data_IF_102655445467
#
_entry.id   IF_102655445467
#
_cell.length_a   1.000
_cell.length_b   1.000
_cell.length_c   1.000
_cell.angle_alpha   90.00
_cell.angle_beta   90.00
_cell.angle_gamma   90.00
#
_symmetry.space_group_name_H-M   'P 1'
#
loop_
_entity.id
_entity.type
_entity.pdbx_description
1 polymer ?
#
# COMPACT_ATOMS: atom_id res chain seq x y z
N UNK A 1 -43.23 -0.01 62.69
CA UNK A 1 -42.06 -0.18 63.09
C UNK A 1 -41.61 -1.34 62.65
N UNK A 2 -40.30 -2.07 62.71
CA UNK A 2 -39.34 -1.30 61.90
C UNK A 2 -39.17 -1.92 60.21
N UNK A 3 -37.92 -1.44 59.79
CA UNK A 3 -37.31 -2.11 58.86
C UNK A 3 -36.08 -2.85 58.68
N UNK A 4 -35.88 -3.93 58.27
CA UNK A 4 -34.83 -4.58 57.91
C UNK A 4 -34.06 -3.89 57.23
N UNK A 5 -33.08 -3.62 57.46
CA UNK A 5 -31.90 -3.26 56.53
C UNK A 5 -31.16 -4.18 56.00
N UNK A 6 -31.41 -4.17 54.87
CA UNK A 6 -30.31 -5.28 53.88
C UNK A 6 -29.39 -4.60 53.13
N UNK A 7 -28.36 -4.57 53.96
CA UNK A 7 -27.10 -4.29 53.17
C UNK A 7 -26.79 -4.13 52.07
N UNK A 8 -26.84 -3.69 50.99
CA UNK A 8 -26.35 -3.67 49.53
C UNK A 8 -24.99 -3.76 49.49
N UNK A 9 -24.63 -5.28 49.54
CA UNK A 9 -23.11 -5.66 49.48
C UNK A 9 -22.85 -4.96 48.07
N UNK A 10 -21.50 -4.19 48.73
CA UNK A 10 -20.45 -3.94 47.60
C UNK A 10 -20.00 -4.93 46.20
N UNK A 11 -20.60 -4.60 45.19
CA UNK A 11 -20.38 -5.42 43.86
C UNK A 11 -18.78 -5.78 44.04
N UNK A 12 -18.12 -6.85 43.90
CA UNK A 12 -16.97 -7.27 43.84
C UNK A 12 -16.72 -6.27 42.38
N UNK A 13 -15.58 -5.65 42.55
CA UNK A 13 -14.80 -5.05 41.72
C UNK A 13 -14.16 -6.28 40.78
N UNK A 14 -15.26 -6.52 39.01
CA UNK A 14 -14.76 -7.01 38.27
C UNK A 14 -13.42 -7.66 38.53
N UNK A 15 -13.53 -8.89 38.40
CA UNK A 15 -11.99 -9.51 37.84
C UNK A 15 -11.96 -9.23 36.32
N UNK A 16 -11.52 -8.03 35.91
CA UNK A 16 -10.83 -8.21 34.51
C UNK A 16 -9.83 -9.27 34.14
N UNK A 17 -10.57 -10.33 33.90
CA UNK A 17 -9.48 -11.45 33.57
C UNK A 17 -8.53 -10.34 31.99
N UNK A 18 -7.58 -10.43 32.92
CA UNK A 18 -6.08 -9.62 32.05
C UNK A 18 -6.11 -10.82 30.76
N UNK A 19 -6.43 -11.07 29.62
CA UNK A 19 -6.26 -12.21 28.48
C UNK A 19 -4.40 -11.76 28.78
N UNK A 20 -4.03 -12.74 29.06
CA UNK A 20 -2.66 -13.03 29.10
C UNK A 20 -2.05 -13.10 27.51
N UNK A 21 -2.09 -12.43 26.88
CA UNK A 21 -1.38 -12.33 25.14
C UNK A 21 0.19 -12.73 25.58
N UNK A 22 0.43 -13.44 25.77
CA UNK A 22 1.76 -14.19 26.43
C UNK A 22 2.64 -13.35 24.58
N UNK A 23 4.31 -13.13 25.64
CA UNK A 23 5.54 -12.11 24.53
C UNK A 23 5.02 -12.35 23.30
N UNK A 24 4.69 -11.10 22.06
CA UNK A 24 4.53 -11.57 20.51
C UNK A 24 6.25 -11.95 20.22
N UNK A 25 5.94 -13.40 19.59
CA UNK A 25 6.90 -13.76 19.19
C UNK A 25 7.76 -12.92 17.97
N UNK A 26 9.25 -12.81 18.91
CA UNK A 26 10.17 -11.90 18.02
C UNK A 26 10.15 -11.81 16.89
N UNK A 27 8.95 -10.55 16.41
CA UNK A 27 9.31 -10.60 14.88
C UNK A 27 10.66 -9.87 14.52
N UNK A 28 11.31 -11.63 13.53
CA UNK A 28 12.54 -11.26 12.56
C UNK A 28 12.21 -9.87 12.04
N UNK A 29 13.30 -9.02 12.43
CA UNK A 29 13.33 -8.03 11.88
C UNK A 29 12.75 -7.78 10.23
N UNK A 30 11.78 -6.85 10.79
CA UNK A 30 11.37 -6.57 8.93
C UNK A 30 12.38 -6.07 8.11
N UNK A 31 13.19 -6.72 7.36
CA UNK A 31 14.35 -6.43 6.71
C UNK A 31 13.64 -5.48 5.19
N UNK A 32 14.00 -4.26 5.05
CA UNK A 32 13.11 -3.84 3.54
C UNK A 32 13.67 -4.77 2.72
N UNK A 33 12.95 -5.18 2.00
CA UNK A 33 13.40 -5.74 0.66
C UNK A 33 14.28 -5.01 -0.58
N UNK A 34 14.79 -5.91 -1.02
CA UNK A 34 15.73 -4.75 -1.75
C UNK A 34 14.79 -3.99 -2.80
N UNK A 35 15.21 -2.88 -2.99
CA UNK A 35 14.43 -2.38 -4.17
C UNK A 35 14.48 -2.98 -5.57
N UNK A 36 12.87 -3.76 -5.94
CA UNK A 36 12.91 -4.33 -7.63
C UNK A 36 13.63 -3.48 -8.55
N UNK A 37 14.22 -3.49 -9.22
CA UNK A 37 15.02 -2.35 -10.16
C UNK A 37 13.61 -2.49 -11.28
N UNK A 38 13.11 -3.66 -11.45
CA UNK A 38 11.98 -3.81 -12.52
C UNK A 38 10.59 -2.65 -11.94
N UNK A 39 10.34 -2.77 -10.52
CA UNK A 39 9.74 -2.07 -10.41
C UNK A 39 9.80 -0.31 -10.73
N UNK A 40 10.86 0.11 -10.56
CA UNK A 40 11.47 1.27 -10.86
C UNK A 40 11.19 1.34 -12.43
N UNK A 41 11.93 0.72 -12.82
CA UNK A 41 11.67 0.73 -14.76
C UNK A 41 10.08 1.41 -14.93
N UNK A 42 9.27 0.14 -14.40
CA UNK A 42 7.76 0.51 -14.39
C UNK A 42 7.19 1.96 -14.06
N UNK A 43 7.83 2.47 -12.62
CA UNK A 43 7.73 3.52 -12.32
C UNK A 43 8.05 4.32 -13.14
N UNK A 44 9.00 4.48 -13.62
CA UNK A 44 9.72 5.78 -14.66
C UNK A 44 8.93 6.13 -15.79
N UNK A 45 8.68 4.41 -16.40
CA UNK A 45 7.62 4.64 -17.82
C UNK A 45 6.52 4.97 -17.76
N UNK A 46 5.65 4.25 -16.80
CA UNK A 46 4.58 5.33 -16.18
C UNK A 46 4.74 6.60 -16.15
N UNK A 47 5.70 7.32 -15.43
CA UNK A 47 5.96 8.94 -15.11
C UNK A 47 5.97 9.25 -16.59
N UNK A 48 6.58 9.01 -16.99
CA UNK A 48 7.26 9.73 -19.00
C UNK A 48 5.79 9.21 -19.56
N UNK A 49 5.00 8.34 -20.30
CA UNK A 49 3.52 8.55 -20.61
C UNK A 49 2.79 9.33 -20.01
N UNK A 50 2.89 9.34 -18.70
CA UNK A 50 1.63 10.75 -18.01
C UNK A 50 2.37 11.77 -18.47
N UNK A 51 3.55 12.53 -18.36
CA UNK A 51 4.25 13.31 -18.84
C UNK A 51 3.96 13.86 -20.88
N UNK A 52 4.04 13.03 -20.97
CA UNK A 52 3.56 12.92 -22.60
C UNK A 52 1.96 13.10 -23.06
N UNK A 53 1.23 13.18 -21.82
CA UNK A 53 -0.19 13.27 -22.21
C UNK A 53 -0.92 12.30 -22.00
N UNK A 54 -0.62 10.63 -21.98
CA UNK A 54 -1.18 9.03 -22.06
C UNK A 54 -1.79 9.02 -20.68
N UNK A 55 -2.97 8.64 -20.48
CA UNK A 55 -3.57 8.37 -19.43
C UNK A 55 -3.45 6.55 -19.04
N UNK A 56 -2.37 6.67 -18.05
CA UNK A 56 -2.27 5.46 -17.64
C UNK A 56 -2.42 4.81 -16.35
N UNK A 57 -3.36 3.60 -16.15
CA UNK A 57 -3.72 3.11 -15.36
C UNK A 57 -3.63 1.48 -15.27
N UNK A 58 -3.35 0.92 -13.66
CA UNK A 58 -3.05 -0.18 -13.52
C UNK A 58 -4.08 -1.22 -13.52
N UNK A 59 -4.37 -1.92 -13.93
CA UNK A 59 -5.78 -3.37 -14.54
C UNK A 59 -5.19 -4.85 -14.36
N UNK A 60 -4.70 -5.00 -13.09
CA UNK A 60 -4.35 -6.56 -12.38
C UNK A 60 -2.99 -6.61 -12.52
N UNK A 61 -2.57 -7.31 -13.64
CA UNK A 61 -1.65 -7.39 -14.28
C UNK A 61 -0.87 -6.95 -15.37
N UNK A 62 -2.10 -6.10 -15.83
CA UNK A 62 -1.59 -5.16 -17.39
C UNK A 62 -1.83 -3.75 -16.81
N UNK A 63 -1.31 -2.97 -17.74
CA UNK A 63 -1.45 -1.22 -17.68
C UNK A 63 -2.78 -1.26 -18.80
N UNK A 64 -3.79 -0.52 -18.78
CA UNK A 64 -4.60 0.55 -19.73
C UNK A 64 -4.08 1.71 -19.79
N UNK A 65 -3.95 1.89 -21.12
CA UNK A 65 -3.10 2.98 -21.70
C UNK A 65 -3.61 3.73 -22.84
N UNK A 66 -4.66 4.99 -22.60
CA UNK A 66 -5.10 5.33 -23.73
C UNK A 66 -6.10 4.30 -24.52
N UNK A 67 -6.96 3.17 -23.80
CA UNK A 67 -7.53 2.34 -23.89
C UNK A 67 -7.23 1.06 -24.48
N UNK A 68 -5.82 1.39 -24.42
CA UNK A 68 -4.80 -0.10 -24.50
C UNK A 68 -4.48 -0.97 -23.34
N UNK A 69 -4.62 -2.06 -23.33
CA UNK A 69 -4.05 -2.79 -22.41
C UNK A 69 -3.00 -3.61 -22.67
N UNK A 70 -1.90 -2.54 -22.16
CA UNK A 70 -0.23 -3.64 -22.34
C UNK A 70 0.37 -4.28 -21.11
N UNK A 71 1.07 -5.42 -21.53
CA UNK A 71 1.87 -6.21 -20.51
C UNK A 71 2.72 -4.76 -20.23
N UNK A 72 3.51 -5.03 -18.75
CA UNK A 72 4.67 -4.08 -18.45
C UNK A 72 5.59 -4.05 -19.30
N UNK A 73 6.62 -4.73 -20.31
CA UNK A 73 7.23 -5.01 -21.21
C UNK A 73 6.60 -4.35 -22.31
N UNK A 74 5.62 -4.13 -22.34
CA UNK A 74 4.78 -3.60 -23.71
C UNK A 74 5.04 -2.13 -23.75
N UNK A 75 4.57 -1.90 -22.19
CA UNK A 75 4.41 -0.29 -21.83
C UNK A 75 5.95 -0.04 -21.55
N UNK A 76 7.15 -0.43 -21.12
CA UNK A 76 8.50 0.41 -21.20
C UNK A 76 8.67 0.65 -22.81
N UNK A 77 8.28 -0.54 -23.84
CA UNK A 77 8.98 -0.43 -25.40
C UNK A 77 7.64 1.03 -25.48
N UNK A 78 6.55 0.63 -25.41
CA UNK A 78 5.72 1.64 -26.00
C UNK A 78 6.77 3.43 -25.30
N UNK A 79 7.20 3.96 -24.16
CA UNK A 79 7.87 4.64 -23.38
C UNK A 79 8.96 4.84 -24.14
N UNK A 80 10.02 3.59 -24.57
CA UNK A 80 10.99 3.96 -25.40
C UNK A 80 10.97 4.42 -26.80
N UNK A 81 9.82 4.14 -27.62
CA UNK A 81 9.06 3.96 -28.99
C UNK A 81 8.45 5.35 -28.62
N UNK A 82 8.30 6.20 -27.83
CA UNK A 82 7.26 7.30 -28.45
C UNK A 82 8.32 8.71 -28.18
N UNK A 83 8.75 9.31 -28.78
CA UNK A 83 9.62 10.66 -28.76
C UNK A 83 8.77 11.82 -28.19
N UNK A 84 7.67 11.59 -27.66
CA UNK A 84 7.52 12.97 -26.75
C UNK A 84 7.53 12.44 -25.08
N UNK A 85 7.77 10.74 -24.20
CA UNK A 85 8.78 10.47 -23.69
C UNK A 85 10.06 10.65 -23.74
N UNK A 86 10.81 11.05 -24.61
CA UNK A 86 11.90 11.32 -24.33
C UNK A 86 12.85 12.27 -23.90
N UNK A 87 11.91 13.24 -23.42
CA UNK A 87 12.47 14.32 -22.25
C UNK A 87 11.43 14.66 -21.14
N UNK A 88 12.15 15.07 -19.90
CA UNK A 88 12.59 16.57 -19.71
C UNK A 88 13.87 16.20 -19.15
N UNK A 89 15.02 16.02 -19.79
CA UNK A 89 16.38 17.13 -19.38
C UNK A 89 15.89 18.45 -19.23
N UNK A 90 16.10 19.28 -18.20
CA UNK A 90 15.52 20.38 -17.90
C UNK A 90 15.99 21.60 -19.09
N UNK A 91 15.32 22.46 -19.07
CA UNK A 91 15.08 24.18 -19.75
C UNK A 91 14.81 24.68 -18.35
N UNK A 92 15.44 24.94 -17.72
CA UNK A 92 15.52 25.67 -16.05
C UNK A 92 16.61 26.15 -16.00
#
# INVERSE_FOLDING_TARGET
MPAPSGHLRRRAPDRQLRLDLGDPPRTARHRPAPPQPEADALYRAVQALRAAGHRVYRSGALHRVDDRLLTTTDLIRLRRADPRCEQPEGER
#
